data_IF_502409199098
#
_entry.id   IF_502409199098
#
_cell.length_a   1.000
_cell.length_b   1.000
_cell.length_c   1.000
_cell.angle_alpha   90.00
_cell.angle_beta   90.00
_cell.angle_gamma   90.00
#
_symmetry.space_group_name_H-M   'P 1'
#
loop_
_entity.id
_entity.type
_entity.pdbx_description
1 polymer ?
#
# COMPACT_ATOMS: atom_id res chain seq x y z
N UNK A 1 -53.76 19.34 30.36
CA UNK A 1 -52.99 20.55 30.90
C UNK A 1 -51.59 20.25 30.63
N UNK A 2 -50.86 20.14 29.23
CA UNK A 2 -50.47 21.34 28.39
C UNK A 2 -49.38 21.89 29.32
N UNK A 3 -48.24 21.90 29.36
CA UNK A 3 -47.09 23.39 29.09
C UNK A 3 -45.75 22.04 28.70
N UNK A 4 -45.05 21.81 27.58
CA UNK A 4 -43.86 21.20 27.03
C UNK A 4 -42.81 22.60 26.88
N UNK A 5 -42.18 23.25 27.77
CA UNK A 5 -41.29 24.29 27.64
C UNK A 5 -40.44 23.90 26.41
N UNK A 6 -40.49 24.64 25.29
CA UNK A 6 -39.32 24.40 24.08
C UNK A 6 -38.55 25.57 24.43
N UNK A 7 -37.01 25.04 24.57
CA UNK A 7 -35.73 26.28 24.84
C UNK A 7 -34.82 26.10 23.57
N UNK A 8 -34.63 27.05 22.66
CA UNK A 8 -34.23 26.76 22.01
C UNK A 8 -33.10 27.51 21.79
N UNK A 9 -31.95 27.69 20.99
CA UNK A 9 -30.79 27.73 20.72
C UNK A 9 -29.35 28.02 21.05
N UNK A 10 -28.69 26.62 20.76
CA UNK A 10 -27.10 27.06 20.63
C UNK A 10 -26.78 26.26 19.32
N UNK A 11 -26.89 26.88 17.95
CA UNK A 11 -26.40 26.11 17.14
C UNK A 11 -25.00 27.15 16.98
N UNK A 12 -23.94 26.60 17.58
CA UNK A 12 -22.75 27.26 17.65
C UNK A 12 -21.42 26.26 16.84
N UNK A 13 -21.81 26.38 15.62
CA UNK A 13 -20.79 25.97 14.64
C UNK A 13 -19.52 26.63 15.31
N UNK A 14 -18.05 26.59 15.85
CA UNK A 14 -17.13 26.90 15.81
C UNK A 14 -16.01 26.30 16.38
N UNK A 15 -14.98 25.96 15.61
CA UNK A 15 -13.69 25.58 15.81
C UNK A 15 -13.61 23.92 16.03
N UNK A 16 -12.68 23.46 15.16
CA UNK A 16 -11.76 22.33 16.27
C UNK A 16 -10.83 23.22 17.38
N UNK A 17 -11.25 22.78 18.78
CA UNK A 17 -10.40 22.62 20.06
C UNK A 17 -9.28 22.43 19.22
N UNK A 18 -7.79 23.64 18.82
CA UNK A 18 -6.40 23.14 18.97
C UNK A 18 -5.91 22.21 20.23
N UNK A 19 -6.84 21.01 20.04
CA UNK A 19 -5.74 19.67 20.99
C UNK A 19 -4.70 19.70 20.02
N UNK A 20 -3.53 20.42 20.91
CA UNK A 20 -2.47 20.12 20.51
C UNK A 20 -1.46 19.53 19.27
N UNK A 21 -0.34 19.91 19.04
CA UNK A 21 0.17 19.52 17.72
C UNK A 21 0.37 17.94 18.06
N UNK A 22 0.70 17.55 19.21
CA UNK A 22 0.74 16.43 19.60
C UNK A 22 -0.19 15.31 19.35
N UNK A 23 -1.70 15.44 19.50
CA UNK A 23 -3.07 15.16 19.19
C UNK A 23 -3.24 15.21 17.67
N UNK A 24 -2.41 15.73 17.16
CA UNK A 24 -2.74 15.47 15.68
C UNK A 24 -1.43 14.91 15.14
N UNK A 25 -0.75 14.51 16.08
CA UNK A 25 0.71 13.94 15.08
C UNK A 25 0.52 12.40 15.70
N UNK A 26 -0.27 12.08 16.90
CA UNK A 26 -0.90 10.99 17.11
C UNK A 26 -1.95 10.23 16.28
N UNK A 27 -3.33 10.92 15.88
CA UNK A 27 -3.89 11.00 15.06
C UNK A 27 -3.32 10.41 13.52
N UNK A 28 -2.22 10.76 13.29
CA UNK A 28 -1.83 10.78 11.50
C UNK A 28 -0.59 9.60 12.01
N UNK A 29 -0.08 9.41 12.81
CA UNK A 29 0.47 8.13 13.03
C UNK A 29 -0.76 6.96 12.81
N UNK A 30 -1.92 6.91 13.54
CA UNK A 30 -2.62 6.00 13.84
C UNK A 30 -3.60 5.90 12.80
N UNK A 31 -3.50 6.79 11.83
CA UNK A 31 -4.54 7.38 9.83
C UNK A 31 -3.64 6.11 9.21
N UNK A 32 -3.07 5.06 9.68
CA UNK A 32 -2.62 4.16 8.18
C UNK A 32 -1.96 2.85 9.03
N UNK A 33 -3.23 2.12 9.34
CA UNK A 33 -2.63 0.68 9.99
C UNK A 33 -3.84 0.20 10.02
N UNK A 34 -4.78 0.17 8.52
CA UNK A 34 -5.34 -0.87 8.26
C UNK A 34 -4.66 -1.66 7.04
N UNK A 35 -3.68 -2.39 7.84
CA UNK A 35 -2.71 -3.25 6.91
C UNK A 35 -4.04 -4.24 7.40
N UNK A 36 -4.73 -5.04 6.11
CA UNK A 36 -5.40 -6.30 5.03
C UNK A 36 -4.17 -7.07 5.49
N UNK A 37 -3.45 -7.21 6.26
CA UNK A 37 -2.05 -8.31 6.38
C UNK A 37 -3.22 -9.76 6.27
N UNK A 38 -3.67 -10.29 5.63
CA UNK A 38 -3.63 -11.25 5.29
C UNK A 38 -2.04 -12.04 4.27
N UNK A 39 -1.47 -13.04 5.34
CA UNK A 39 -0.22 -13.67 5.25
C UNK A 39 0.56 -14.09 3.72
N UNK A 40 0.48 -12.56 3.00
CA UNK A 40 1.26 -12.84 1.52
C UNK A 40 2.55 -12.22 1.57
N UNK A 41 3.03 -13.29 2.77
CA UNK A 41 4.35 -12.74 3.26
C UNK A 41 5.05 -12.13 1.40
N UNK A 42 5.91 -10.96 2.02
CA UNK A 42 6.58 -10.75 1.02
C UNK A 42 7.90 -11.74 0.81
N UNK A 43 8.16 -11.94 -0.49
CA UNK A 43 9.44 -12.74 -0.91
C UNK A 43 10.81 -12.58 0.36
N UNK A 44 11.25 -13.21 0.52
CA UNK A 44 12.29 -13.60 1.19
C UNK A 44 13.70 -12.26 0.35
N UNK A 45 14.13 -11.18 1.10
CA UNK A 45 15.65 -10.53 0.56
C UNK A 45 16.50 -11.74 0.03
N UNK A 46 17.17 -11.84 -0.90
CA UNK A 46 17.98 -12.39 -1.43
C UNK A 46 17.48 -14.47 -1.53
N UNK A 47 16.18 -14.52 -1.42
CA UNK A 47 15.83 -15.74 -1.59
C UNK A 47 15.32 -16.12 -3.18
N UNK A 48 15.68 -17.33 -3.74
CA UNK A 48 15.60 -18.02 -5.08
C UNK A 48 14.19 -18.34 -5.38
N UNK A 49 13.71 -17.89 -6.10
CA UNK A 49 12.20 -18.19 -6.49
C UNK A 49 12.03 -18.88 -8.28
N UNK A 50 11.37 -19.58 -8.44
CA UNK A 50 11.07 -19.99 -9.71
C UNK A 50 9.49 -18.64 -10.25
N UNK A 51 9.41 -17.80 -11.58
CA UNK A 51 8.87 -17.17 -12.09
C UNK A 51 8.20 -17.51 -13.32
N UNK A 52 7.76 -17.17 -14.02
CA UNK A 52 6.89 -17.20 -14.87
C UNK A 52 7.04 -16.10 -16.02
N UNK A 53 7.89 -15.80 -17.26
CA UNK A 53 7.47 -14.59 -17.55
C UNK A 53 6.38 -14.10 -18.70
N UNK A 54 5.83 -12.78 -18.21
CA UNK A 54 4.49 -12.66 -18.35
C UNK A 54 4.89 -11.50 -19.92
N UNK A 55 5.91 -10.47 -19.46
CA UNK A 55 5.99 -9.21 -20.51
C UNK A 55 7.20 -9.12 -20.58
N UNK A 56 8.20 -8.81 -21.90
CA UNK A 56 9.27 -8.51 -22.56
C UNK A 56 9.37 -6.98 -22.94
N UNK A 57 10.07 -5.93 -22.36
CA UNK A 57 10.57 -4.79 -22.50
C UNK A 57 11.83 -4.88 -23.10
N UNK A 58 12.47 -3.43 -23.47
CA UNK A 58 13.46 -3.41 -23.99
C UNK A 58 14.35 -2.78 -22.65
N UNK A 59 13.90 -2.68 -21.42
CA UNK A 59 14.48 -2.60 -20.05
C UNK A 59 15.12 -4.01 -19.67
N UNK A 60 13.60 -5.10 -20.11
CA UNK A 60 14.15 -6.02 -19.15
C UNK A 60 12.78 -6.91 -19.19
N UNK A 61 12.06 -8.02 -18.31
CA UNK A 61 11.54 -8.49 -18.41
C UNK A 61 10.49 -9.02 -16.81
N UNK A 62 9.29 -8.67 -17.21
CA UNK A 62 7.99 -9.00 -16.50
C UNK A 62 7.85 -10.32 -15.83
N UNK A 63 7.89 -10.89 -14.24
CA UNK A 63 8.29 -12.23 -13.93
C UNK A 63 7.12 -12.20 -12.69
N UNK A 64 6.43 -13.66 -13.49
CA UNK A 64 4.98 -13.36 -12.15
C UNK A 64 5.51 -14.82 -10.86
N UNK A 65 5.61 -14.61 -9.64
CA UNK A 65 6.52 -15.51 -8.90
C UNK A 65 5.49 -16.00 -8.35
N UNK A 66 5.31 -17.86 -8.55
CA UNK A 66 4.22 -18.48 -7.95
C UNK A 66 4.55 -18.01 -6.12
N UNK A 67 3.21 -18.13 -6.05
CA UNK A 67 3.44 -18.20 -4.14
C UNK A 67 2.70 -16.81 -3.34
N UNK A 68 3.07 -15.56 -4.66
CA UNK A 68 2.83 -13.99 -4.22
C UNK A 68 2.09 -13.28 -5.21
N UNK A 69 0.72 -13.77 -5.10
CA UNK A 69 -0.50 -13.36 -5.75
C UNK A 69 -0.95 -11.79 -5.81
N UNK A 70 -0.26 -11.79 -4.53
CA UNK A 70 -0.31 -10.20 -3.98
C UNK A 70 0.25 -9.33 -4.75
N UNK A 71 1.49 -9.48 -5.60
CA UNK A 71 2.24 -8.42 -6.02
C UNK A 71 2.03 -8.73 -7.38
N UNK A 72 2.05 -7.39 -8.36
CA UNK A 72 1.45 -7.06 -9.42
C UNK A 72 2.37 -7.70 -10.54
N UNK A 73 3.40 -7.84 -10.18
CA UNK A 73 4.86 -9.06 -11.10
C UNK A 73 5.95 -8.04 -10.29
N UNK A 74 7.26 -9.05 -10.40
CA UNK A 74 8.56 -8.78 -10.43
C UNK A 74 9.38 -8.57 -11.59
N UNK A 75 10.06 -7.82 -11.81
CA UNK A 75 10.93 -7.30 -13.01
C UNK A 75 12.13 -7.33 -13.11
N UNK A 76 12.98 -8.06 -13.59
CA UNK A 76 14.64 -8.15 -13.74
C UNK A 76 14.56 -7.57 -15.13
N UNK A 77 15.46 -6.82 -14.98
CA UNK A 77 16.47 -5.75 -15.78
C UNK A 77 17.51 -6.35 -16.13
N UNK A 78 17.47 -6.06 -17.81
CA UNK A 78 18.37 -6.86 -18.75
C UNK A 78 19.62 -6.65 -18.30
N UNK A 79 20.16 -6.27 -17.85
CA UNK A 79 22.07 -6.31 -16.92
C UNK A 79 21.85 -7.25 -16.02
N UNK A 80 20.61 -7.91 -15.36
CA UNK A 80 21.04 -8.94 -14.81
C UNK A 80 20.65 -10.38 -15.32
N UNK A 81 20.05 -10.37 -16.51
CA UNK A 81 19.72 -11.32 -17.56
C UNK A 81 21.35 -11.98 -18.04
N UNK A 82 21.22 -13.48 -17.64
CA UNK A 82 22.22 -14.19 -18.40
C UNK A 82 22.99 -13.66 -19.97
N UNK A 83 23.85 -13.51 -20.35
CA UNK A 83 24.67 -12.94 -21.91
C UNK A 83 24.85 -14.26 -22.47
N UNK A 84 24.18 -15.36 -21.98
CA UNK A 84 24.45 -16.92 -23.34
C UNK A 84 23.30 -17.43 -23.26
N UNK A 85 21.84 -16.57 -23.28
CA UNK A 85 20.97 -17.29 -23.77
C UNK A 85 19.91 -15.47 -24.22
N UNK A 86 21.35 -14.62 -24.42
CA UNK A 86 20.20 -13.18 -25.20
C UNK A 86 21.18 -12.95 -26.21
N UNK A 87 20.24 -12.98 -27.10
CA UNK A 87 20.54 -12.34 -28.92
C UNK A 87 20.92 -11.10 -28.86
N UNK A 88 21.63 -10.49 -29.07
CA UNK A 88 22.00 -9.05 -29.10
C UNK A 88 21.56 -8.81 -30.75
N UNK A 89 20.35 -7.71 -30.66
CA UNK A 89 19.62 -7.88 -31.73
C UNK A 89 19.63 -6.39 -32.63
#
# INVERSE_FOLDING_TARGET
MTASKSHTLANSTNMPKLASQEDAFRNFRSGSATSNTSDTSLPKLFSIHHAKVTRVEVFGAFVEIQGFTRMRNGLVHKSHLSKHYTKEV
#
